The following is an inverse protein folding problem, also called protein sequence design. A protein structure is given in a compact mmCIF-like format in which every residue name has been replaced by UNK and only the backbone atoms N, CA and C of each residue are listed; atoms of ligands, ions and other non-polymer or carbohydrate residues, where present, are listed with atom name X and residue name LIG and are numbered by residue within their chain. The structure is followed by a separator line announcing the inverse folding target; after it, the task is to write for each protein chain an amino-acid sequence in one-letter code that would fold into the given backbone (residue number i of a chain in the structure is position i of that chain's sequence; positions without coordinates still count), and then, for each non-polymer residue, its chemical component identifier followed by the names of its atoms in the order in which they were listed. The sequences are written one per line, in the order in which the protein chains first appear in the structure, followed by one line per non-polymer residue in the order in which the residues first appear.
data_IF_548104777440
#
_entry.id   IF_548104777440
#
_cell.length_a   1.000
_cell.length_b   1.000
_cell.length_c   1.000
_cell.angle_alpha   90.00
_cell.angle_beta   90.00
_cell.angle_gamma   90.00
#
_symmetry.space_group_name_H-M   'P 1'
#
loop_
_entity.id
_entity.type
_entity.pdbx_description
1 polymer ?
#
# COMPACT_ATOMS: atom_id res chain seq x y z
N UNK A 1 -19.51 12.91 30.58
CA UNK A 1 -19.05 12.51 29.39
C UNK A 1 -18.02 11.05 29.99
N UNK A 2 -19.07 9.97 29.48
CA UNK A 2 -18.23 8.21 30.89
C UNK A 2 -16.99 7.72 29.88
N UNK A 3 -16.04 7.36 30.46
CA UNK A 3 -14.84 6.94 30.14
C UNK A 3 -15.33 5.69 29.62
N UNK A 4 -14.72 5.47 28.17
CA UNK A 4 -15.00 3.77 27.70
C UNK A 4 -13.56 2.94 28.57
N UNK A 5 -14.51 2.51 29.21
CA UNK A 5 -13.44 1.01 29.85
C UNK A 5 -14.60 -0.21 29.84
N UNK A 6 -14.13 -1.23 29.93
CA UNK A 6 -14.44 -2.60 30.16
C UNK A 6 -15.96 -2.47 30.71
N UNK A 7 -16.43 -3.19 30.50
CA UNK A 7 -18.32 -2.77 31.12
C UNK A 7 -19.17 -2.19 30.54
N UNK A 8 -18.50 -1.01 29.58
CA UNK A 8 -19.48 0.48 29.02
C UNK A 8 -19.07 0.60 27.73
N UNK A 9 -19.42 -0.45 27.16
CA UNK A 9 -18.88 -0.08 25.77
C UNK A 9 -19.50 0.14 24.59
N UNK A 10 -21.05 -0.89 24.80
CA UNK A 10 -21.98 -0.51 23.83
C UNK A 10 -23.22 -1.90 24.56
N UNK A 11 -24.58 -1.52 24.02
CA UNK A 11 -25.53 -2.29 24.43
C UNK A 11 -25.63 -3.22 23.34
N UNK A 12 -26.06 -4.46 23.68
CA UNK A 12 -25.91 -5.66 23.27
C UNK A 12 -26.33 -6.97 23.40
N UNK A 13 -28.14 -6.91 22.80
CA UNK A 13 -28.97 -8.40 23.25
C UNK A 13 -28.97 -9.23 22.23
N UNK A 14 -29.04 -10.35 22.70
CA UNK A 14 -29.64 -12.05 21.84
C UNK A 14 -28.29 -12.25 21.24
N UNK A 15 -27.18 -11.90 20.87
CA UNK A 15 -26.03 -12.51 20.44
C UNK A 15 -25.21 -13.52 21.15
N UNK A 16 -25.04 -14.75 20.63
CA UNK A 16 -24.50 -15.94 21.57
C UNK A 16 -23.15 -15.92 20.96
N UNK A 17 -22.18 -15.91 21.25
CA UNK A 17 -20.50 -15.94 20.93
C UNK A 17 -20.43 -17.10 21.22
N UNK A 18 -19.39 -17.96 20.62
CA UNK A 18 -19.03 -19.67 21.12
C UNK A 18 -17.57 -19.91 20.65
N UNK A 19 -16.54 -19.93 21.76
CA UNK A 19 -15.31 -20.06 21.76
C UNK A 19 -14.58 -21.33 21.59
N UNK A 20 -13.62 -21.78 21.49
CA UNK A 20 -12.48 -23.12 22.02
C UNK A 20 -11.54 -22.54 22.25
N UNK A 21 -11.03 -23.39 23.29
CA UNK A 21 -9.87 -22.53 24.17
C UNK A 21 -8.52 -23.06 22.90
N UNK A 22 -7.60 -22.38 22.71
CA UNK A 22 -6.44 -22.27 21.19
C UNK A 22 -5.79 -23.50 21.81
N UNK A 23 -5.74 -24.37 23.22
CA UNK A 23 -4.73 -25.44 23.13
C UNK A 23 -5.42 -26.94 22.59
N UNK A 24 -6.52 -26.85 22.15
CA UNK A 24 -7.43 -27.59 21.31
C UNK A 24 -7.46 -27.24 19.78
N UNK A 25 -7.01 -25.85 19.17
CA UNK A 25 -6.95 -26.10 18.16
C UNK A 25 -5.70 -26.10 17.62
N UNK A 26 -5.44 -26.04 16.16
CA UNK A 26 -4.43 -26.52 15.49
C UNK A 26 -3.95 -24.60 14.59
N UNK A 27 -3.21 -24.23 15.48
CA UNK A 27 -2.93 -22.55 15.06
C UNK A 27 -2.90 -22.31 13.70
N UNK A 28 -2.12 -23.37 13.24
CA UNK A 28 -1.82 -22.66 11.40
C UNK A 28 -2.58 -23.28 10.55
N UNK A 29 -3.98 -23.89 10.90
CA UNK A 29 -4.66 -24.66 10.53
C UNK A 29 -5.53 -23.40 8.74
N UNK A 30 -4.95 -23.93 8.17
CA UNK A 30 -5.50 -23.43 6.88
C UNK A 30 -4.88 -21.97 6.64
N UNK A 31 -3.56 -21.22 6.90
CA UNK A 31 -2.52 -20.83 6.44
C UNK A 31 -2.35 -20.57 4.99
N UNK A 32 -1.64 -22.35 4.80
CA UNK A 32 -1.52 -22.35 3.25
C UNK A 32 -3.24 -21.96 2.06
N UNK A 33 -4.08 -23.35 2.65
CA UNK A 33 -5.07 -23.33 1.73
C UNK A 33 -6.11 -23.27 3.24
N UNK A 34 -6.80 -22.18 2.90
CA UNK A 34 -6.92 -21.02 1.83
C UNK A 34 -6.50 -19.59 2.24
N UNK A 35 -5.51 -19.83 3.06
CA UNK A 35 -5.19 -18.35 3.99
C UNK A 35 -4.49 -17.55 2.42
N UNK A 36 -3.49 -17.98 1.37
CA UNK A 36 -2.88 -17.84 0.50
C UNK A 36 -3.37 -17.11 -0.33
N UNK A 37 -4.48 -17.93 -1.25
CA UNK A 37 -5.92 -17.25 -2.11
C UNK A 37 -6.84 -16.24 -1.10
N UNK A 38 -6.69 -16.23 0.48
CA UNK A 38 -7.56 -15.32 0.76
C UNK A 38 -6.78 -14.23 0.81
N UNK A 39 -5.41 -14.12 1.03
CA UNK A 39 -3.99 -13.22 1.15
C UNK A 39 -3.76 -12.58 0.03
N UNK A 40 -3.70 -13.19 -1.38
CA UNK A 40 -3.80 -12.92 -2.64
C UNK A 40 -5.24 -11.92 -2.98
N UNK A 41 -6.36 -12.27 -2.77
CA UNK A 41 -7.27 -11.79 -3.43
C UNK A 41 -7.67 -10.21 -2.30
N UNK A 42 -6.88 -10.34 -0.85
CA UNK A 42 -6.97 -9.24 -0.05
C UNK A 42 -5.60 -8.02 -1.07
N UNK A 43 -4.92 -8.58 -1.50
CA UNK A 43 -3.46 -7.82 -1.81
C UNK A 43 -3.75 -6.94 -3.83
N UNK A 44 -4.80 -8.11 -4.43
CA UNK A 44 -5.30 -7.52 -5.59
C UNK A 44 -6.27 -6.42 -5.32
N UNK A 45 -7.08 -6.76 -4.75
CA UNK A 45 -8.04 -5.63 -4.01
C UNK A 45 -7.01 -3.94 -3.74
N UNK A 46 -6.18 -4.12 -2.86
CA UNK A 46 -5.25 -2.95 -2.82
C UNK A 46 -4.62 -2.46 -4.11
N UNK A 47 -3.83 -3.61 -4.67
CA UNK A 47 -3.03 -3.09 -5.73
C UNK A 47 -3.66 -1.94 -6.65
N UNK A 48 -5.07 -2.10 -6.90
CA UNK A 48 -5.88 -1.26 -7.50
C UNK A 48 -5.31 0.36 -6.77
N UNK A 49 -5.38 0.59 -5.81
CA UNK A 49 -4.84 1.50 -5.36
C UNK A 49 -3.98 2.45 -5.34
N UNK A 50 -2.90 1.29 -4.64
CA UNK A 50 -1.13 1.67 -4.73
C UNK A 50 -0.73 1.70 -5.65
N UNK A 51 -0.97 1.05 -6.93
CA UNK A 51 -0.32 0.15 -8.23
C UNK A 51 -0.54 2.16 -9.04
N UNK A 52 -1.34 2.81 -9.33
CA UNK A 52 -1.65 3.63 -10.28
C UNK A 52 -0.87 4.96 -9.37
N UNK A 53 -0.60 5.48 -7.91
CA UNK A 53 0.48 6.26 -7.58
C UNK A 53 1.69 6.06 -7.90
N UNK A 54 1.98 4.72 -7.50
CA UNK A 54 3.22 3.97 -7.86
C UNK A 54 3.78 4.18 -9.15
N UNK A 55 3.20 3.98 -10.23
CA UNK A 55 2.84 4.04 -11.92
C UNK A 55 3.12 5.11 -12.00
N UNK A 56 2.90 6.13 -11.80
CA UNK A 56 2.66 7.83 -11.82
C UNK A 56 4.10 7.64 -11.23
N UNK A 57 4.65 7.58 -10.13
CA UNK A 57 5.56 8.57 -9.32
C UNK A 57 7.24 7.69 -10.52
N UNK A 58 7.19 5.96 -10.28
CA UNK A 58 8.42 5.78 -11.25
C UNK A 58 8.30 6.15 -12.73
N UNK A 59 7.67 6.40 -13.40
CA UNK A 59 7.17 6.90 -14.82
C UNK A 59 7.99 8.52 -14.96
N UNK A 60 7.26 9.56 -13.80
CA UNK A 60 7.63 10.56 -13.76
C UNK A 60 8.85 10.91 -13.41
N UNK A 61 9.67 9.56 -12.38
CA UNK A 61 11.00 10.03 -11.66
C UNK A 61 11.82 9.45 -12.87
N UNK A 62 11.48 8.46 -13.83
CA UNK A 62 12.27 7.99 -15.13
C UNK A 62 12.70 9.10 -15.66
N UNK A 63 11.45 9.97 -15.90
CA UNK A 63 11.68 10.35 -17.06
C UNK A 63 12.49 12.34 -16.49
N UNK A 64 12.17 12.58 -15.36
CA UNK A 64 13.29 13.39 -14.87
C UNK A 64 14.33 13.30 -14.31
N UNK A 65 14.95 12.08 -14.42
CA UNK A 65 16.11 12.14 -14.32
C UNK A 65 17.29 11.85 -15.75
N UNK A 66 15.90 11.27 -16.87
CA UNK A 66 16.86 11.53 -17.68
C UNK A 66 17.07 12.63 -18.35
N UNK A 67 15.84 13.74 -18.16
CA UNK A 67 15.95 15.21 -18.62
C UNK A 67 16.65 15.84 -17.71
N UNK A 68 17.11 15.49 -16.78
CA UNK A 68 18.57 15.81 -15.62
C UNK A 68 19.58 16.08 -16.27
N UNK A 69 19.83 15.01 -16.52
CA UNK A 69 21.14 14.23 -17.25
C UNK A 69 21.38 14.88 -18.74
N UNK A 70 20.38 15.09 -19.46
CA UNK A 70 20.34 15.56 -21.00
C UNK A 70 20.71 17.23 -20.52
N UNK A 71 20.11 18.07 -19.89
CA UNK A 71 20.69 19.41 -19.18
C UNK A 71 21.93 19.71 -18.71
N UNK A 72 22.34 18.34 -17.73
CA UNK A 72 23.69 18.54 -17.51
C UNK A 72 24.48 18.36 -18.50
N UNK A 73 24.39 17.45 -20.19
CA UNK A 73 25.31 17.14 -21.20
C UNK A 73 26.07 18.54 -21.50
N UNK A 74 27.11 18.87 -21.78
CA UNK A 74 28.03 19.94 -22.92
C UNK A 74 27.20 19.77 -24.17
N UNK A 75 26.53 18.73 -24.79
CA UNK A 75 26.17 18.91 -25.91
C UNK A 75 24.64 19.87 -25.89
N UNK A 76 23.70 19.84 -24.78
CA UNK A 76 22.88 20.69 -24.57
C UNK A 76 23.32 22.40 -24.11
N UNK A 77 24.24 22.00 -23.01
CA UNK A 77 24.94 23.66 -22.73
C UNK A 77 25.24 24.31 -23.99
N UNK A 78 25.81 23.95 -24.68
CA UNK A 78 26.52 24.48 -26.33
C UNK A 78 25.16 24.43 -26.91
N UNK A 79 24.27 23.99 -26.67
CA UNK A 79 23.39 24.07 -28.12
C UNK A 79 21.96 25.45 -27.63
N UNK A 80 22.17 25.81 -29.11
CA UNK A 80 21.21 27.76 -28.95
C UNK A 80 20.55 27.45 -27.91
N UNK A 81 19.37 26.65 -27.66
CA UNK A 81 18.18 26.02 -26.54
C UNK A 81 18.91 26.85 -25.24
N UNK A 82 19.40 26.76 -24.96
CA UNK A 82 20.47 27.07 -23.80
C UNK A 82 21.25 27.83 -23.68
N UNK A 83 21.74 28.56 -24.67
CA UNK A 83 22.52 30.31 -24.66
C UNK A 83 21.20 31.42 -25.14
N UNK A 84 20.15 30.87 -25.41
CA UNK A 84 18.74 31.88 -25.51
C UNK A 84 18.27 32.24 -23.92
N UNK A 85 18.11 30.72 -23.18
CA UNK A 85 17.62 31.28 -21.50
C UNK A 85 18.51 32.32 -20.45
N UNK A 86 19.94 32.59 -20.69
CA UNK A 86 20.62 33.25 -20.52
C UNK A 86 20.50 34.68 -20.57
#
# INVERSE_FOLDING_TARGET
MGHKWWGNMSHQNGFYEYGLSPFHMKTMKGFFNPGAFRFAKRTARQALFIGPPALVFFTVKGWAERKFEYYNRKEYLMSPEHQHAH
#
